data_IF_915791294867
#
_entry.id   IF_915791294867
#
_cell.length_a   1.000
_cell.length_b   1.000
_cell.length_c   1.000
_cell.angle_alpha   90.00
_cell.angle_beta   90.00
_cell.angle_gamma   90.00
#
_symmetry.space_group_name_H-M   'P 1'
#
loop_
_entity.id
_entity.type
_entity.pdbx_description
1 polymer ?
#
# COMPACT_ATOMS: atom_id res chain seq x y z
N UNK A 1 -40.32 -2.59 -8.36
CA UNK A 1 -39.61 -1.74 -7.47
C UNK A 1 -38.29 -0.73 -8.37
N UNK A 2 -37.89 -0.03 -7.51
CA UNK A 2 -36.72 0.93 -8.33
C UNK A 2 -35.48 0.69 -7.51
N UNK A 3 -34.24 0.57 -8.44
CA UNK A 3 -33.14 0.27 -8.20
C UNK A 3 -32.75 1.28 -6.96
N UNK A 4 -31.81 0.04 -6.06
CA UNK A 4 -31.09 0.83 -5.19
C UNK A 4 -30.17 1.26 -5.17
N UNK A 5 -29.56 2.24 -4.71
CA UNK A 5 -28.31 2.91 -5.15
C UNK A 5 -27.53 3.15 -3.75
N UNK A 6 -26.64 2.24 -3.24
CA UNK A 6 -25.98 2.70 -1.70
C UNK A 6 -24.42 3.30 -2.52
N UNK A 7 -23.63 4.40 -2.23
CA UNK A 7 -22.48 4.48 -2.58
C UNK A 7 -21.43 3.95 -1.34
N UNK A 8 -20.53 3.47 -2.24
CA UNK A 8 -19.88 2.15 -1.66
C UNK A 8 -19.17 3.14 -0.17
N UNK A 9 -18.56 2.50 0.73
CA UNK A 9 -18.25 3.05 2.26
C UNK A 9 -16.74 3.69 1.47
N UNK A 10 -16.01 2.93 0.41
CA UNK A 10 -14.57 3.13 -0.34
C UNK A 10 -14.67 3.22 -1.64
N UNK A 11 -14.64 4.18 -1.85
CA UNK A 11 -14.99 4.82 -3.58
C UNK A 11 -13.84 4.06 -4.40
N UNK A 12 -14.40 3.32 -5.35
CA UNK A 12 -13.24 2.19 -6.50
C UNK A 12 -12.67 3.37 -6.90
N UNK A 13 -11.22 2.84 -6.58
CA UNK A 13 -9.98 3.23 -7.86
C UNK A 13 -10.27 2.89 -9.28
N UNK A 14 -10.45 4.31 -10.07
CA UNK A 14 -10.60 4.14 -11.20
C UNK A 14 -9.94 4.85 -12.32
N UNK A 15 -9.49 4.21 -13.61
CA UNK A 15 -9.40 2.77 -13.62
C UNK A 15 -8.75 1.98 -12.38
N UNK A 16 -8.86 0.79 -12.42
CA UNK A 16 -8.69 0.06 -11.18
C UNK A 16 -6.93 -0.17 -11.90
N UNK A 17 -5.80 -0.47 -10.86
CA UNK A 17 -4.70 -0.64 -11.48
C UNK A 17 -4.13 -2.03 -11.73
N UNK A 18 -2.86 -2.36 -11.96
CA UNK A 18 -2.73 -3.77 -12.43
C UNK A 18 -3.61 -4.38 -13.42
N UNK A 19 -4.82 -3.87 -13.88
CA UNK A 19 -5.39 -4.49 -15.36
C UNK A 19 -4.74 -5.06 -16.61
N UNK A 20 -5.07 -6.25 -17.16
CA UNK A 20 -4.49 -6.62 -18.26
C UNK A 20 -4.98 -6.17 -19.34
N UNK A 21 -6.16 -6.04 -19.24
CA UNK A 21 -7.00 -5.62 -20.39
C UNK A 21 -8.01 -4.63 -20.08
N UNK A 22 -8.29 -3.59 -20.77
CA UNK A 22 -9.41 -2.46 -21.15
C UNK A 22 -10.56 -2.88 -22.10
N UNK A 23 -11.90 -3.21 -21.86
CA UNK A 23 -12.73 -3.45 -22.90
C UNK A 23 -13.98 -2.95 -22.86
N UNK A 24 -14.08 -2.49 -24.40
CA UNK A 24 -15.91 -1.55 -24.30
C UNK A 24 -16.82 -2.90 -24.61
N UNK A 25 -17.56 -2.07 -23.51
CA UNK A 25 -18.90 -3.07 -23.14
C UNK A 25 -20.06 -2.25 -24.19
N UNK A 26 -21.01 -2.80 -24.34
CA UNK A 26 -21.96 -2.97 -24.98
C UNK A 26 -23.57 -3.82 -24.36
N UNK A 27 -24.66 -3.72 -24.98
CA UNK A 27 -25.93 -3.96 -24.63
C UNK A 27 -25.79 -5.46 -24.26
N UNK A 28 -24.94 -5.96 -25.29
CA UNK A 28 -25.27 -7.28 -25.62
C UNK A 28 -24.34 -7.97 -24.11
N UNK A 29 -23.79 -7.32 -23.35
CA UNK A 29 -22.58 -8.13 -22.91
C UNK A 29 -23.64 -7.99 -21.02
N UNK A 30 -22.97 -9.10 -20.82
CA UNK A 30 -23.36 -8.89 -19.12
C UNK A 30 -22.11 -9.75 -18.64
N UNK A 31 -22.27 -9.40 -17.12
CA UNK A 31 -20.95 -10.08 -16.37
C UNK A 31 -20.60 -11.26 -16.61
N UNK A 32 -21.38 -12.11 -16.97
CA UNK A 32 -21.13 -13.88 -17.00
C UNK A 32 -20.78 -14.13 -18.36
N UNK A 33 -21.21 -13.41 -19.54
CA UNK A 33 -20.34 -13.26 -20.59
C UNK A 33 -18.96 -12.85 -20.82
N UNK A 34 -18.74 -12.00 -19.83
CA UNK A 34 -17.50 -10.95 -20.08
C UNK A 34 -16.40 -12.21 -19.00
N UNK A 35 -16.85 -12.73 -17.76
CA UNK A 35 -16.02 -13.45 -17.46
C UNK A 35 -15.80 -15.04 -17.82
N UNK A 36 -16.66 -15.15 -18.95
CA UNK A 36 -16.30 -16.45 -19.44
C UNK A 36 -14.99 -16.19 -20.75
N UNK A 37 -15.76 -14.88 -21.31
CA UNK A 37 -14.49 -14.44 -21.92
C UNK A 37 -13.63 -14.66 -22.02
N UNK A 38 -13.26 -13.94 -20.60
CA UNK A 38 -12.03 -13.57 -20.11
C UNK A 38 -11.22 -14.77 -18.92
N UNK A 39 -12.09 -16.08 -18.62
CA UNK A 39 -11.15 -17.02 -18.40
C UNK A 39 -11.37 -17.22 -16.88
N UNK A 40 -12.83 -15.97 -16.75
CA UNK A 40 -13.27 -16.18 -14.99
C UNK A 40 -14.33 -17.26 -14.72
N UNK A 41 -14.18 -18.11 -13.80
CA UNK A 41 -15.55 -18.59 -13.23
C UNK A 41 -16.51 -17.95 -13.03
N UNK A 42 -15.84 -17.07 -11.74
CA UNK A 42 -16.94 -15.88 -11.14
C UNK A 42 -17.17 -14.76 -11.96
N UNK A 43 -18.56 -14.39 -11.98
CA UNK A 43 -18.41 -12.56 -12.37
C UNK A 43 -17.81 -11.98 -11.58
N UNK A 44 -18.21 -12.09 -10.07
CA UNK A 44 -17.96 -11.28 -9.23
C UNK A 44 -16.31 -11.27 -9.50
N UNK A 45 -16.24 -12.17 -9.83
CA UNK A 45 -14.31 -11.36 -9.46
C UNK A 45 -13.76 -10.51 -10.50
N UNK A 46 -14.38 -10.15 -11.66
CA UNK A 46 -14.51 -9.20 -12.04
C UNK A 46 -14.36 -7.95 -11.61
N UNK A 47 -16.44 -7.72 -10.86
CA UNK A 47 -17.12 -7.04 -10.52
C UNK A 47 -16.09 -6.64 -9.30
N UNK A 48 -15.69 -7.35 -8.41
CA UNK A 48 -14.73 -6.99 -7.33
C UNK A 48 -13.30 -5.88 -7.66
N UNK A 49 -12.52 -6.57 -8.80
CA UNK A 49 -11.55 -6.17 -9.41
C UNK A 49 -11.79 -4.64 -9.53
N UNK A 50 -13.17 -3.98 -10.25
CA UNK A 50 -13.85 -2.99 -10.70
C UNK A 50 -13.94 -1.84 -10.05
N UNK A 51 -14.20 -2.49 -9.02
CA UNK A 51 -15.48 -1.51 -8.41
C UNK A 51 -14.71 -2.20 -6.29
N UNK A 52 -14.00 -3.00 -6.13
CA UNK A 52 -13.80 -3.71 -4.43
C UNK A 52 -14.89 -3.76 -4.14
N UNK A 53 -16.11 -4.40 -4.25
CA UNK A 53 -17.47 -4.69 -3.59
C UNK A 53 -18.03 -5.93 -4.41
N UNK A 54 -18.60 -6.38 -3.31
CA UNK A 54 -19.65 -7.67 -3.38
C UNK A 54 -20.99 -7.55 -2.96
N UNK A 55 -21.00 -5.69 -2.95
CA UNK A 55 -22.70 -5.38 -2.52
C UNK A 55 -23.20 -4.96 -3.80
N UNK A 56 -24.51 -5.26 -4.13
CA UNK A 56 -24.89 -5.18 -5.20
C UNK A 56 -25.60 -4.26 -5.35
N UNK A 57 -26.32 -3.30 -4.03
CA UNK A 57 -26.73 -1.92 -4.63
C UNK A 57 -25.32 -0.71 -4.49
N UNK A 58 -24.31 -1.38 -4.28
CA UNK A 58 -22.75 -0.89 -4.77
C UNK A 58 -22.58 -0.93 -5.65
N UNK A 59 -22.63 -1.86 -6.17
CA UNK A 59 -22.63 -2.30 -7.96
C UNK A 59 -23.19 -1.72 -8.72
N UNK A 60 -24.70 -1.63 -8.32
CA UNK A 60 -25.71 -0.20 -9.27
C UNK A 60 -25.03 0.74 -8.71
N UNK A 61 -24.79 1.31 -7.80
CA UNK A 61 -23.82 2.72 -7.52
C UNK A 61 -22.93 3.02 -8.76
N UNK A 62 -21.66 2.17 -8.54
CA UNK A 62 -20.93 2.05 -9.39
C UNK A 62 -21.57 2.25 -11.13
N UNK A 63 -21.73 1.33 -11.08
CA UNK A 63 -23.05 1.25 -12.58
C UNK A 63 -23.42 2.43 -13.37
N UNK A 64 -24.13 3.23 -12.47
CA UNK A 64 -24.56 4.38 -12.78
C UNK A 64 -23.61 5.97 -12.59
N UNK A 65 -22.89 5.88 -11.05
CA UNK A 65 -21.89 7.10 -11.14
C UNK A 65 -21.08 6.66 -12.11
N UNK A 66 -19.96 5.80 -12.15
CA UNK A 66 -18.42 5.39 -12.41
C UNK A 66 -18.38 5.41 -14.07
N UNK A 67 -19.29 4.22 -14.59
CA UNK A 67 -19.90 3.62 -15.70
C UNK A 67 -20.90 4.58 -16.66
N UNK A 68 -21.59 5.45 -16.23
CA UNK A 68 -22.72 6.39 -16.43
C UNK A 68 -23.83 5.45 -17.49
N UNK A 69 -23.87 4.39 -16.75
CA UNK A 69 -25.24 3.28 -17.23
C UNK A 69 -26.81 4.37 -16.53
N UNK A 70 -27.43 4.01 -17.32
CA UNK A 70 -28.98 4.41 -17.45
C UNK A 70 -29.61 2.97 -17.77
N UNK A 71 -29.27 2.24 -18.55
CA UNK A 71 -30.40 1.11 -18.86
C UNK A 71 -30.70 0.13 -17.64
N UNK A 72 -32.04 0.21 -17.31
CA UNK A 72 -32.25 -0.68 -16.12
C UNK A 72 -32.73 -2.23 -16.78
N UNK A 73 -32.44 -3.09 -15.63
CA UNK A 73 -32.28 -4.72 -16.16
C UNK A 73 -34.04 -4.93 -16.67
N UNK A 74 -34.70 -5.73 -16.92
CA UNK A 74 -36.05 -6.01 -17.14
C UNK A 74 -36.62 -6.65 -15.53
N UNK A 75 -36.50 -6.53 -14.88
CA UNK A 75 -36.99 -6.36 -13.23
C UNK A 75 -36.95 -5.36 -12.79
N UNK A 76 -36.09 -4.57 -13.32
CA UNK A 76 -36.20 -2.69 -12.64
C UNK A 76 -35.22 -3.03 -11.79
N UNK A 77 -34.38 -4.03 -11.27
CA UNK A 77 -33.77 -3.88 -9.79
C UNK A 77 -32.43 -3.68 -9.94
N UNK A 78 -31.94 -3.68 -11.40
CA UNK A 78 -30.14 -3.42 -11.48
C UNK A 78 -30.25 -2.19 -12.71
N UNK A 79 -29.09 -2.01 -12.71
CA UNK A 79 -28.43 -1.09 -14.13
C UNK A 79 -27.51 -2.06 -14.96
N UNK A 80 -27.91 -2.33 -16.45
CA UNK A 80 -27.23 -3.09 -16.91
C UNK A 80 -26.52 -2.08 -18.29
N UNK A 81 -24.84 -2.85 -18.55
CA UNK A 81 -24.48 -1.87 -19.99
C UNK A 81 -25.09 -1.75 -21.05
N UNK A 82 -25.16 -0.89 -22.02
CA UNK A 82 -25.29 -0.56 -23.00
C UNK A 82 -26.32 1.01 -22.97
N UNK A 83 -27.64 1.17 -23.87
CA UNK A 83 -28.35 2.55 -24.00
C UNK A 83 -29.36 2.57 -23.21
N UNK A 84 -30.34 3.41 -22.56
CA UNK A 84 -28.90 4.77 -22.23
C UNK A 84 -28.14 4.31 -21.73
N UNK A 85 -26.94 5.70 -21.48
CA UNK A 85 -25.69 5.44 -20.64
C UNK A 85 -25.50 7.09 -21.12
N UNK A 86 -24.72 7.82 -20.03
CA UNK A 86 -23.40 9.05 -20.75
C UNK A 86 -22.54 9.34 -21.47
N UNK A 87 -22.02 7.75 -21.42
CA UNK A 87 -20.84 7.73 -22.74
C UNK A 87 -20.56 6.27 -22.89
N UNK A 88 -19.05 5.99 -23.38
CA UNK A 88 -18.47 4.98 -23.59
C UNK A 88 -18.30 4.06 -22.15
N UNK A 89 -19.14 3.15 -22.35
CA UNK A 89 -18.63 2.11 -20.64
C UNK A 89 -17.34 0.95 -21.28
N UNK A 90 -16.23 1.28 -20.07
CA UNK A 90 -15.31 0.56 -19.77
C UNK A 90 -15.15 -0.49 -19.00
N UNK A 91 -14.84 -1.52 -18.98
CA UNK A 91 -14.53 -2.63 -18.26
C UNK A 91 -13.42 -2.79 -18.20
N UNK A 92 -12.42 -3.32 -16.74
CA UNK A 92 -11.00 -3.54 -16.81
C UNK A 92 -10.86 -4.54 -16.46
N UNK A 93 -10.29 -5.88 -16.91
CA UNK A 93 -10.02 -7.57 -16.56
C UNK A 93 -8.87 -7.65 -16.16
N UNK A 94 -8.73 -8.12 -15.11
CA UNK A 94 -7.70 -8.57 -14.18
C UNK A 94 -6.73 -9.70 -15.02
N UNK A 95 -5.44 -8.98 -14.50
CA UNK A 95 -4.97 -10.45 -14.81
C UNK A 95 -4.81 -11.67 -14.45
N UNK A 96 -4.40 -12.78 -15.28
CA UNK A 96 -4.58 -14.18 -15.93
C UNK A 96 -4.27 -14.75 -13.98
N UNK A 97 -5.07 -15.48 -13.67
CA UNK A 97 -4.53 -16.14 -12.02
C UNK A 97 -4.68 -14.76 -10.52
N UNK A 98 -5.33 -13.40 -10.81
CA UNK A 98 -5.81 -12.47 -10.08
C UNK A 98 -7.08 -13.43 -9.31
N UNK A 99 -6.87 -12.95 -7.89
CA UNK A 99 -8.14 -13.52 -7.27
C UNK A 99 -8.88 -12.21 -6.13
N UNK A 100 -10.05 -12.36 -5.94
CA UNK A 100 -10.64 -11.08 -4.95
C UNK A 100 -9.48 -11.41 -3.75
N UNK A 101 -9.77 -10.04 -3.07
CA UNK A 101 -8.81 -10.26 -1.46
C UNK A 101 -10.06 -11.22 -0.63
N UNK A 102 -9.06 -11.62 0.23
CA UNK A 102 -9.48 -12.88 1.11
C UNK A 102 -9.90 -11.82 2.40
N UNK A 103 -10.40 -12.74 3.38
CA UNK A 103 -10.73 -11.95 4.64
C UNK A 103 -9.23 -11.99 5.42
N UNK A 104 -8.01 -13.06 5.04
CA UNK A 104 -6.94 -12.58 5.46
C UNK A 104 -6.78 -11.47 4.96
N UNK A 105 -6.62 -10.84 3.71
CA UNK A 105 -6.46 -9.82 3.26
C UNK A 105 -6.88 -8.74 3.61
N UNK A 106 -7.85 -8.80 3.96
CA UNK A 106 -8.65 -7.36 5.15
C UNK A 106 -8.42 -7.23 6.67
N UNK A 107 -7.49 -8.47 7.09
CA UNK A 107 -6.90 -8.54 8.38
C UNK A 107 -6.05 -7.83 8.29
N UNK A 108 -5.24 -8.38 7.41
CA UNK A 108 -3.95 -7.43 6.82
C UNK A 108 -3.89 -6.05 6.54
N UNK A 109 -4.91 -5.48 6.05
CA UNK A 109 -5.49 -4.03 5.72
C UNK A 109 -5.56 -3.44 6.94
N UNK A 110 -7.02 -3.68 7.76
CA UNK A 110 -7.31 -3.46 9.24
C UNK A 110 -5.63 -3.42 9.92
N UNK A 111 -4.34 -4.51 9.81
CA UNK A 111 -3.73 -3.65 11.06
C UNK A 111 -2.74 -2.95 10.38
N UNK A 112 -2.73 -2.56 9.26
CA UNK A 112 -1.73 -1.96 8.22
C UNK A 112 -2.45 -0.55 8.42
N UNK A 113 -3.79 -0.14 8.43
CA UNK A 113 -4.59 1.28 8.59
C UNK A 113 -4.34 1.56 10.39
N UNK A 114 -4.46 0.27 11.45
CA UNK A 114 -4.98 0.56 12.80
C UNK A 114 -3.65 1.03 12.79
N UNK A 115 -2.10 0.47 12.84
CA UNK A 115 -0.94 1.23 12.79
C UNK A 115 -0.55 2.59 12.57
N UNK A 116 -0.79 2.13 11.20
CA UNK A 116 -0.40 3.67 10.28
C UNK A 116 -0.92 4.66 11.17
N UNK A 117 -2.87 4.50 11.52
CA UNK A 117 -3.37 6.20 12.01
C UNK A 117 -2.89 6.19 13.67
N UNK A 118 -2.35 5.23 14.18
CA UNK A 118 -2.04 5.55 15.35
C UNK A 118 -1.23 6.39 15.87
N UNK A 119 -1.39 7.26 16.83
CA UNK A 119 -0.61 8.50 17.54
C UNK A 119 0.78 8.56 17.29
N UNK A 120 1.70 7.02 17.79
CA UNK A 120 2.92 6.34 18.26
C UNK A 120 3.62 6.78 16.49
N UNK A 121 2.98 6.82 15.16
CA UNK A 121 3.22 6.66 13.83
C UNK A 121 3.08 8.04 13.83
N UNK A 122 1.53 8.73 13.99
CA UNK A 122 1.49 10.19 13.47
C UNK A 122 2.31 11.18 14.13
N UNK A 123 3.39 10.92 15.39
CA UNK A 123 3.94 11.84 16.35
C UNK A 123 5.52 11.25 15.89
N UNK A 124 5.78 10.67 14.64
CA UNK A 124 7.21 10.46 14.27
C UNK A 124 7.33 11.88 13.29
N UNK A 125 8.87 12.35 13.38
CA UNK A 125 9.01 13.43 12.53
C UNK A 125 10.80 12.84 12.73
N UNK A 126 11.21 12.92 11.47
CA UNK A 126 12.79 12.78 11.32
C UNK A 126 13.10 13.64 10.09
N UNK A 127 14.23 14.33 9.87
CA UNK A 127 15.04 14.92 8.83
C UNK A 127 16.42 14.62 9.53
N UNK A 128 16.59 13.87 8.05
CA UNK A 128 18.40 13.68 8.08
C UNK A 128 19.33 14.36 6.79
N UNK A 129 19.88 15.35 7.34
CA UNK A 129 20.48 16.24 6.07
C UNK A 129 21.92 15.03 4.96
N UNK A 130 22.18 13.91 5.81
CA UNK A 130 22.89 13.20 5.51
C UNK A 130 22.57 12.56 4.23
N UNK A 131 21.04 12.22 4.20
CA UNK A 131 20.06 11.87 3.38
C UNK A 131 19.32 12.51 2.32
N UNK A 132 19.38 13.96 2.99
CA UNK A 132 18.55 14.41 2.02
C UNK A 132 17.10 14.57 2.42
N UNK A 133 16.58 13.39 3.09
CA UNK A 133 14.83 13.07 3.48
C UNK A 133 14.55 13.51 4.59
N UNK A 134 13.04 13.79 4.66
CA UNK A 134 12.13 14.24 6.12
C UNK A 134 11.07 13.27 5.88
N UNK A 135 10.84 12.99 6.62
CA UNK A 135 9.04 12.85 7.18
C UNK A 135 8.47 12.97 8.40
N UNK A 136 7.38 13.63 7.89
CA UNK A 136 6.70 13.99 9.22
C UNK A 136 5.07 13.22 9.65
N UNK A 137 4.48 14.11 10.63
CA UNK A 137 2.98 13.26 11.09
C UNK A 137 1.89 13.34 10.17
N UNK A 138 1.78 15.12 8.97
CA UNK A 138 1.45 15.10 8.08
C UNK A 138 1.40 13.55 6.68
N UNK A 139 2.96 13.20 6.66
CA UNK A 139 3.12 12.66 5.63
C UNK A 139 2.51 10.91 6.00
N UNK A 140 2.40 10.61 7.34
CA UNK A 140 1.88 9.40 7.77
C UNK A 140 0.58 9.81 7.78
N UNK A 141 0.04 10.74 8.16
CA UNK A 141 -1.31 10.92 7.90
C UNK A 141 -2.05 10.95 6.27
N UNK A 142 -1.01 11.20 5.50
CA UNK A 142 -1.57 10.90 4.20
C UNK A 142 -1.49 9.26 3.69
N UNK A 143 -0.83 8.73 4.06
CA UNK A 143 -0.49 6.89 4.15
C UNK A 143 -1.53 6.26 4.81
N UNK A 144 -2.40 7.27 5.61
CA UNK A 144 -3.26 6.60 6.63
C UNK A 144 -4.51 6.96 6.15
N UNK A 145 -4.92 8.31 5.22
CA UNK A 145 -5.99 8.60 4.17
C UNK A 145 -5.90 7.70 3.23
N UNK A 146 -4.98 7.28 2.61
CA UNK A 146 -5.33 6.28 1.35
C UNK A 146 -5.37 4.90 2.14
N UNK A 147 -4.72 4.74 2.70
CA UNK A 147 -5.39 3.38 3.58
C UNK A 147 -7.01 2.87 3.76
N UNK A 148 -7.03 4.23 4.44
CA UNK A 148 -9.14 4.39 4.83
C UNK A 148 -9.68 4.21 3.48
N UNK A 149 -8.86 4.95 2.31
CA UNK A 149 -9.56 4.69 1.08
C UNK A 149 -9.43 3.71 -0.05
N UNK A 150 -8.49 2.61 0.71
CA UNK A 150 -8.02 1.46 0.04
C UNK A 150 -7.52 1.63 -1.46
N UNK A 151 -6.84 3.18 -1.38
CA UNK A 151 -5.97 3.22 -2.49
C UNK A 151 -4.21 2.67 -2.29
N UNK A 152 -4.04 2.40 -1.00
CA UNK A 152 -3.29 1.70 -0.53
C UNK A 152 -3.79 0.14 -0.60
N UNK A 153 -3.32 -0.82 -0.73
CA UNK A 153 -4.36 -2.29 -0.03
C UNK A 153 -3.18 -2.53 0.92
N UNK A 154 -4.03 -4.07 1.53
CA UNK A 154 -2.70 -4.49 1.96
C UNK A 154 -2.56 -5.83 1.83
N UNK A 155 -1.88 -6.86 1.70
CA UNK A 155 -2.42 -8.34 1.05
C UNK A 155 -1.59 -9.55 2.64
N UNK A 156 -2.16 -10.72 2.81
CA UNK A 156 -1.17 -11.58 3.48
C UNK A 156 -1.14 -12.40 2.62
N UNK A 157 0.55 -12.57 2.77
CA UNK A 157 1.19 -13.71 1.79
C UNK A 157 2.42 -14.49 2.66
N UNK A 158 1.84 -15.55 3.72
CA UNK A 158 2.90 -16.24 4.14
C UNK A 158 3.88 -16.83 3.81
N UNK A 159 4.48 -16.84 2.38
CA UNK A 159 5.34 -17.16 1.45
C UNK A 159 6.15 -16.17 0.93
N UNK A 160 5.57 -15.05 1.39
CA UNK A 160 6.58 -13.36 1.31
C UNK A 160 8.11 -13.80 1.46
N UNK A 161 8.91 -13.19 1.27
CA UNK A 161 10.30 -13.10 1.42
C UNK A 161 10.99 -12.56 2.91
N UNK A 162 9.97 -11.19 2.96
CA UNK A 162 10.40 -10.45 4.06
C UNK A 162 8.73 -10.19 5.11
N UNK A 163 9.23 -9.46 6.14
CA UNK A 163 8.08 -9.51 7.29
C UNK A 163 6.87 -9.01 6.54
N UNK A 164 7.53 -7.66 5.72
CA UNK A 164 6.54 -6.75 5.07
C UNK A 164 7.48 -6.03 3.85
N UNK A 165 6.49 -5.59 2.85
CA UNK A 165 6.88 -4.92 1.60
C UNK A 165 5.77 -4.03 1.24
N UNK A 166 6.33 -3.10 0.55
CA UNK A 166 5.44 -1.91 -0.17
C UNK A 166 5.57 -1.94 -1.44
N UNK A 167 4.87 -2.38 -2.27
CA UNK A 167 5.18 -2.62 -3.73
C UNK A 167 4.38 -1.72 -4.36
N UNK A 168 5.38 -0.41 -5.28
CA UNK A 168 4.53 0.68 -5.53
C UNK A 168 4.06 0.68 -6.80
N UNK A 169 3.86 -0.59 -8.05
CA UNK A 169 3.28 -0.69 -8.58
C UNK A 169 2.06 -1.20 -8.32
N UNK A 170 1.81 -2.03 -7.46
CA UNK A 170 0.17 -2.08 -7.05
C UNK A 170 -0.41 -1.09 -6.27
N UNK A 171 0.47 -0.13 -5.56
CA UNK A 171 -0.14 0.75 -4.21
C UNK A 171 -0.62 -0.31 -3.14
N UNK A 172 0.32 -1.72 -2.73
CA UNK A 172 0.16 -2.04 -2.09
C UNK A 172 0.93 -2.94 -0.60
N UNK A 173 0.86 -3.13 0.35
CA UNK A 173 1.83 -3.65 1.50
C UNK A 173 1.37 -5.32 1.35
N UNK A 174 2.64 -5.83 1.64
CA UNK A 174 2.43 -7.16 1.52
C UNK A 174 2.52 -7.29 3.01
N UNK A 175 2.04 -8.36 3.81
CA UNK A 175 2.46 -8.42 5.09
C UNK A 175 2.72 -10.25 5.32
N UNK A 176 3.86 -10.79 5.46
CA UNK A 176 4.05 -12.31 5.88
C UNK A 176 3.03 -12.62 6.95
N UNK A 177 3.37 -12.22 7.85
CA UNK A 177 1.91 -12.20 8.86
C UNK A 177 1.49 -11.52 9.78
N UNK A 178 0.41 -11.96 9.95
CA UNK A 178 -0.22 -10.68 10.79
C UNK A 178 0.08 -9.94 12.25
N UNK A 179 0.55 -8.43 12.08
CA UNK A 179 1.32 -8.28 13.42
C UNK A 179 1.16 -8.29 14.63
N UNK A 180 2.26 -9.07 15.66
CA UNK A 180 1.04 -9.33 17.31
C UNK A 180 1.89 -7.99 18.15
N UNK A 181 3.14 -7.76 17.99
CA UNK A 181 3.34 -6.56 18.39
C UNK A 181 4.06 -5.74 18.28
N UNK A 182 4.39 -4.69 18.68
CA UNK A 182 5.49 -3.75 18.49
C UNK A 182 6.76 -3.91 17.29
N UNK A 183 7.37 -4.78 17.56
CA UNK A 183 8.38 -5.33 16.80
C UNK A 183 7.78 -5.20 15.01
N UNK A 184 6.49 -6.50 14.98
CA UNK A 184 5.76 -6.93 14.10
C UNK A 184 5.47 -5.32 13.11
N UNK A 185 4.68 -4.51 13.98
CA UNK A 185 4.35 -3.12 13.54
C UNK A 185 4.91 -2.42 13.40
N UNK A 186 6.43 -2.56 13.49
CA UNK A 186 7.83 -1.84 13.00
C UNK A 186 8.13 -1.89 11.66
N UNK A 187 7.38 -3.12 11.14
CA UNK A 187 7.78 -3.67 9.65
C UNK A 187 6.89 -2.55 8.66
N UNK A 188 5.80 -2.36 9.18
CA UNK A 188 4.57 -1.85 8.53
C UNK A 188 4.93 -0.30 8.35
N UNK A 189 5.85 0.45 9.46
CA UNK A 189 5.83 1.83 9.45
C UNK A 189 7.02 1.86 8.67
N UNK A 190 8.13 0.88 8.67
CA UNK A 190 9.17 1.02 7.58
C UNK A 190 8.52 1.15 6.30
N UNK A 191 7.75 0.18 6.19
CA UNK A 191 6.85 -0.01 4.38
C UNK A 191 6.51 1.70 3.97
N UNK A 192 5.74 2.08 5.47
CA UNK A 192 4.48 3.44 5.47
C UNK A 192 5.98 4.41 4.58
N UNK A 193 6.75 4.31 5.06
CA UNK A 193 8.46 5.40 4.18
C UNK A 193 7.89 4.82 3.21
N UNK A 194 8.05 3.77 2.67
CA UNK A 194 7.97 3.40 1.12
C UNK A 194 7.45 4.14 0.94
N UNK A 195 5.87 4.11 1.08
CA UNK A 195 4.38 4.33 0.21
C UNK A 195 4.61 6.35 0.26
N UNK A 196 4.89 6.61 1.44
CA UNK A 196 5.13 8.43 1.29
C UNK A 196 6.07 8.63 0.37
N UNK A 197 7.27 8.28 0.27
CA UNK A 197 7.78 8.51 -0.88
C UNK A 197 7.63 8.65 -2.34
N UNK A 198 6.72 7.00 -2.74
CA UNK A 198 6.31 7.39 -3.85
C UNK A 198 4.98 8.41 -4.20
N UNK A 199 4.44 8.15 -2.72
CA UNK A 199 3.01 9.61 -3.12
C UNK A 199 3.80 11.08 -3.24
N UNK A 200 5.15 11.07 -2.54
CA UNK A 200 5.84 12.56 -2.93
C UNK A 200 6.43 12.28 -4.58
N UNK A 201 6.33 10.98 -4.96
CA UNK A 201 7.47 10.84 -6.43
C UNK A 201 6.19 11.42 -7.59
N UNK A 202 4.68 11.50 -6.92
CA UNK A 202 3.75 11.73 -8.00
C UNK A 202 3.89 13.17 -7.94
N UNK A 203 4.37 14.06 -7.18
CA UNK A 203 4.63 15.28 -6.73
C UNK A 203 5.91 16.16 -7.54
N UNK A 204 6.51 14.98 -8.12
CA UNK A 204 8.01 15.35 -8.33
C UNK A 204 9.06 15.50 -7.33
N UNK A 205 9.13 14.79 -6.43
CA UNK A 205 10.04 14.51 -5.54
C UNK A 205 10.60 13.35 -5.59
N UNK A 206 12.05 13.26 -6.03
CA UNK A 206 12.94 11.95 -6.24
C UNK A 206 13.63 11.63 -4.86
N UNK A 207 14.17 10.52 -5.02
CA UNK A 207 15.10 9.70 -3.94
C UNK A 207 15.53 8.06 -4.19
N UNK A 208 16.99 8.11 -3.60
CA UNK A 208 17.76 7.47 -4.04
C UNK A 208 17.09 6.13 -3.44
N UNK A 209 17.68 5.10 -3.90
CA UNK A 209 17.21 3.69 -3.42
C UNK A 209 17.69 3.18 -2.06
N UNK A 210 19.20 3.41 -1.68
CA UNK A 210 20.02 2.97 -0.83
C UNK A 210 19.73 4.26 0.18
N UNK A 211 19.66 5.53 0.12
CA UNK A 211 19.15 6.45 1.01
C UNK A 211 18.04 6.41 1.44
N UNK A 212 16.59 6.05 0.49
CA UNK A 212 15.34 5.68 1.71
C UNK A 212 15.27 4.72 2.10
N UNK A 213 16.32 3.19 2.12
CA UNK A 213 15.86 2.17 2.58
C UNK A 213 16.85 2.28 4.44
N UNK A 214 18.10 3.41 3.91
CA UNK A 214 18.64 3.39 5.02
C UNK A 214 17.57 4.56 6.57
N UNK A 215 17.09 5.29 5.69
CA UNK A 215 16.03 6.52 6.06
C UNK A 215 14.80 5.62 7.07
N UNK A 216 14.23 4.62 6.14
CA UNK A 216 12.92 4.00 6.88
C UNK A 216 13.80 2.93 7.84
N UNK A 217 15.04 2.31 8.04
CA UNK A 217 15.20 1.71 8.90
C UNK A 217 15.34 2.55 10.50
N UNK A 218 15.47 4.06 9.87
CA UNK A 218 16.22 5.10 11.01
C UNK A 218 14.35 5.28 12.12
N UNK A 219 14.01 5.33 10.45
CA UNK A 219 12.10 5.60 11.15
C UNK A 219 11.60 4.47 11.96
N UNK A 220 11.77 2.96 11.60
CA UNK A 220 11.55 2.11 11.98
C UNK A 220 11.92 2.00 13.43
N UNK A 221 13.57 2.08 13.98
CA UNK A 221 13.82 2.12 15.28
C UNK A 221 13.03 3.39 15.85
N UNK A 222 12.98 4.63 15.09
CA UNK A 222 12.32 5.89 16.35
C UNK A 222 10.93 5.38 16.74
N UNK A 223 9.95 4.43 15.79
CA UNK A 223 9.07 4.19 16.64
C UNK A 223 9.21 2.99 17.47
N UNK A 224 9.97 2.03 17.59
CA UNK A 224 10.13 1.16 18.14
C UNK A 224 10.57 1.59 19.48
N UNK A 225 11.28 3.16 19.28
CA UNK A 225 12.03 3.69 20.92
C UNK A 225 10.66 4.37 21.73
N UNK A 226 9.46 4.47 21.03
CA UNK A 226 8.63 5.09 22.01
C UNK A 226 8.08 3.97 22.47
N UNK A 227 8.53 2.93 22.67
CA UNK A 227 7.85 1.59 23.45
C UNK A 227 9.02 0.94 24.51
N UNK A 228 9.98 0.89 23.88
CA UNK A 228 11.60 0.52 24.56
C UNK A 228 12.48 1.31 25.24
N UNK A 229 11.85 2.52 25.09
CA UNK A 229 13.09 3.85 25.55
C UNK A 229 14.33 3.79 24.30
N UNK A 230 14.96 4.46 24.84
CA UNK A 230 16.59 4.75 24.02
C UNK A 230 17.45 3.23 24.22
N UNK A 231 16.86 2.28 24.90
CA UNK A 231 18.30 1.17 25.47
C UNK A 231 17.68 0.03 24.28
N UNK A 232 19.13 -0.30 23.48
CA UNK A 232 18.79 -1.86 22.42
C UNK A 232 17.52 -2.55 23.40
N UNK A 233 16.45 -3.05 22.69
CA UNK A 233 15.47 -3.85 23.21
C UNK A 233 16.45 -5.40 23.53
N UNK A 234 16.17 -5.96 24.20
CA UNK A 234 16.56 -7.97 24.49
C UNK A 234 15.86 -8.24 23.68
N UNK A 235 14.44 -7.91 23.02
CA UNK A 235 13.36 -8.66 22.44
C UNK A 235 14.40 -8.65 20.66
N UNK A 236 14.89 -7.60 20.65
CA UNK A 236 15.92 -8.11 19.17
C UNK A 236 17.31 -8.41 19.19
N UNK A 237 17.66 -8.84 20.18
CA UNK A 237 19.19 -9.81 20.28
C UNK A 237 19.01 -10.96 19.71
N UNK A 238 17.62 -11.15 19.02
CA UNK A 238 17.47 -12.48 17.54
C UNK A 238 18.27 -12.41 16.40
N UNK A 239 18.51 -13.32 15.64
CA UNK A 239 19.19 -13.58 14.91
C UNK A 239 18.36 -13.11 13.51
N UNK A 240 18.55 -11.97 13.17
CA UNK A 240 17.87 -11.22 12.43
C UNK A 240 18.73 -10.88 11.19
N UNK A 241 18.24 -11.67 10.11
CA UNK A 241 19.45 -11.35 8.30
C UNK A 241 19.44 -9.48 8.52
N UNK A 242 18.76 -8.52 9.11
CA UNK A 242 18.76 -7.26 8.96
C UNK A 242 19.72 -7.23 10.76
N UNK A 243 20.16 -7.61 11.48
CA UNK A 243 20.06 -7.65 12.78
C UNK A 243 21.79 -6.11 12.78
N UNK A 244 22.69 -6.28 11.86
CA UNK A 244 23.79 -5.06 12.19
C UNK A 244 23.04 -3.63 11.01
N UNK A 245 22.01 -3.77 10.52
CA UNK A 245 21.84 -2.83 10.16
C UNK A 245 20.46 -1.95 10.96
N UNK A 246 19.79 -2.63 11.79
CA UNK A 246 19.07 -2.33 12.70
C UNK A 246 19.78 -1.81 14.01
N UNK A 247 21.06 -2.59 14.60
CA UNK A 247 21.93 -1.57 15.65
C UNK A 247 22.32 -0.64 14.91
N UNK A 248 22.88 -0.30 13.55
CA UNK A 248 23.68 0.78 12.76
C UNK A 248 22.50 1.93 13.26
N UNK A 249 20.81 1.51 12.60
CA UNK A 249 19.97 2.72 12.64
C UNK A 249 19.41 3.17 13.83
N UNK A 250 19.72 2.45 15.15
CA UNK A 250 19.35 2.85 16.11
C UNK A 250 20.09 3.42 16.97
N UNK A 251 21.27 3.79 16.69
CA UNK A 251 22.86 4.52 17.42
C UNK A 251 22.20 5.79 16.47
N UNK A 252 21.70 5.90 15.03
CA UNK A 252 21.18 6.95 13.90
C UNK A 252 20.32 7.86 14.95
N UNK A 253 18.92 6.58 15.16
CA UNK A 253 17.75 6.97 15.88
C UNK A 253 18.12 7.83 17.61
N UNK A 254 19.24 7.06 17.90
CA UNK A 254 19.60 7.83 19.49
C UNK A 254 19.91 9.12 19.22
N UNK A 255 21.19 9.06 18.15
CA UNK A 255 21.55 10.42 18.35
C UNK A 255 20.73 11.31 17.40
N UNK A 256 19.59 11.21 16.73
CA UNK A 256 18.63 12.52 16.35
C UNK A 256 17.63 12.82 17.70
N UNK A 257 17.70 11.85 18.59
CA UNK A 257 17.18 12.42 19.67
C UNK A 257 18.33 13.40 20.57
N UNK A 258 19.06 13.06 20.70
CA UNK A 258 20.63 13.41 21.63
C UNK A 258 20.61 15.25 21.28
N UNK A 259 21.22 15.73 21.74
CA UNK A 259 21.40 17.53 21.36
C UNK A 259 22.96 17.44 20.33
N UNK A 260 22.17 18.39 19.13
CA UNK A 260 22.95 18.69 18.18
C UNK A 260 22.45 18.01 16.87
N UNK A 261 23.44 17.71 15.51
CA UNK A 261 23.29 17.14 14.53
C UNK A 261 23.91 15.47 14.51
N UNK A 262 22.88 15.00 13.67
CA UNK A 262 23.40 13.30 13.40
C UNK A 262 24.71 12.84 13.00
N UNK A 263 25.72 12.92 13.56
CA UNK A 263 27.25 12.33 12.98
C UNK A 263 27.63 11.93 11.49
N UNK A 264 27.84 12.15 10.88
CA UNK A 264 27.72 11.97 9.57
C UNK A 264 28.70 10.03 9.56
N UNK A 265 29.68 10.05 10.39
CA UNK A 265 30.21 8.59 10.52
C UNK A 265 29.13 7.53 11.18
N UNK A 266 27.66 8.01 12.18
CA UNK A 266 26.75 6.78 11.72
C UNK A 266 26.30 6.58 11.07
N UNK A 267 25.53 7.64 9.89
CA UNK A 267 24.82 7.48 8.71
C UNK A 267 25.92 6.94 7.59
N UNK A 268 27.18 6.57 7.82
CA UNK A 268 28.05 5.99 6.32
C UNK A 268 28.58 4.81 7.37
N UNK A 269 27.89 4.81 8.48
CA UNK A 269 28.57 3.46 9.25
C UNK A 269 26.75 2.66 8.77
N UNK A 270 25.58 2.88 8.93
CA UNK A 270 24.29 2.52 8.24
C UNK A 270 24.32 2.27 7.34
N UNK A 271 24.68 3.24 6.30
CA UNK A 271 25.07 2.58 4.92
C UNK A 271 25.90 1.26 4.69
N UNK A 272 27.07 1.74 4.79
CA UNK A 272 28.08 0.59 5.06
C UNK A 272 27.68 -1.11 5.56
N UNK A 273 26.67 -0.99 6.79
CA UNK A 273 26.37 -2.39 7.37
C UNK A 273 25.20 -2.74 6.12
N UNK A 274 24.39 -1.79 6.00
CA UNK A 274 23.12 -2.44 4.94
C UNK A 274 23.73 -2.88 3.70
N UNK A 275 24.80 -2.18 2.98
CA UNK A 275 24.95 -2.52 1.81
C UNK A 275 25.52 -4.38 1.56
N UNK A 276 25.94 -4.56 3.29
CA UNK A 276 26.85 -5.39 3.38
C UNK A 276 25.73 -7.06 3.98
N UNK A 277 24.39 -5.88 4.05
CA UNK A 277 23.15 -7.12 4.66
C UNK A 277 22.75 -7.98 3.16
N UNK A 278 22.09 -9.18 3.75
CA UNK A 278 21.05 -10.03 2.65
C UNK A 278 20.03 -8.80 1.58
N UNK A 279 19.55 -7.36 2.38
CA UNK A 279 18.90 -6.63 1.85
C UNK A 279 19.43 -5.61 0.75
N UNK A 280 20.26 -4.95 1.31
CA UNK A 280 21.38 -4.44 1.01
C UNK A 280 21.82 -4.72 -0.58
N UNK A 281 22.46 -5.62 -0.75
CA UNK A 281 23.47 -6.81 -1.26
C UNK A 281 22.83 -6.47 -2.93
N UNK A 282 23.19 -5.72 -3.45
CA UNK A 282 22.79 -5.35 -5.13
C UNK A 282 22.20 -4.21 -4.97
N UNK A 283 21.44 -3.01 -3.73
CA UNK A 283 21.14 -2.14 -4.19
C UNK A 283 22.13 -0.86 -4.15
N UNK A 284 22.00 -0.23 -5.91
CA UNK A 284 22.47 0.20 -6.46
C UNK A 284 22.11 1.89 -5.82
N UNK A 285 23.19 3.20 -5.81
CA UNK A 285 22.62 5.07 -5.35
C UNK A 285 22.02 4.82 -6.93
N UNK A 286 21.23 4.04 -7.18
CA UNK A 286 20.41 4.67 -8.44
C UNK A 286 19.18 5.58 -7.63
N UNK A 287 18.45 6.47 -8.37
CA UNK A 287 16.98 6.84 -8.63
C UNK A 287 16.04 5.60 -8.43
N UNK A 288 15.25 5.26 -7.50
CA UNK A 288 14.69 4.19 -7.01
C UNK A 288 13.67 3.76 -8.06
N UNK A 289 14.31 2.61 -8.48
CA UNK A 289 13.39 2.28 -9.81
C UNK A 289 12.57 1.14 -9.19
N UNK A 290 11.13 1.47 -9.43
CA UNK A 290 9.52 1.45 -8.91
C UNK A 290 8.98 2.33 -8.62
N UNK A 291 8.81 3.60 -7.87
CA UNK A 291 8.27 4.45 -7.93
C UNK A 291 7.12 5.17 -8.85
N UNK A 292 5.99 4.52 -9.42
CA UNK A 292 5.49 4.83 -10.22
C UNK A 292 4.42 6.21 -9.53
N UNK A 293 4.47 6.48 -8.65
CA UNK A 293 3.56 7.41 -7.62
C UNK A 293 2.06 6.94 -7.33
N UNK A 294 1.46 6.69 -6.70
CA UNK A 294 0.26 6.76 -6.02
C UNK A 294 -0.57 7.87 -6.58
N UNK A 295 -1.68 7.42 -7.02
CA UNK A 295 -2.66 7.62 -8.04
C UNK A 295 -3.87 7.92 -7.72
#
# INVERSE_FOLDING_TARGET
>A
MSVKLKEPLIQPVWPPKGYAKKVMVTESDDWWILAAMHGFSDPWDIIVFNFGTRNPDEVNWCLYHVLGCRKKSKDGKNYDFGKPCTGTQYIYIPPAGWTPPTTADEDAWERCRATINSSSVKSLNLSLFAYRLSISGPDFSKIGYLLNTKRITARLDPTHPHAAEYVPEDDEIILKSLPSDQLDRSFIVHEAVHASFDYRYSQGVRTYQLDEECFAYVVQMLYLQKFYGTSWPVALNGNYDAKDTWIAAWDVANAVRGPGNVPVALTDNLMKVYKKSKAGKGVATLDRPGHNGIR
#
